data_IF_233711094735
#
_entry.id   IF_233711094735
#
_cell.length_a   1.000
_cell.length_b   1.000
_cell.length_c   1.000
_cell.angle_alpha   90.00
_cell.angle_beta   90.00
_cell.angle_gamma   90.00
#
_symmetry.space_group_name_H-M   'P 1'
#
loop_
_entity.id
_entity.type
_entity.pdbx_description
1 polymer ?
#
# COMPACT_ATOMS: atom_id res chain seq x y z
N UNK A 1 23.29 10.84 -3.33
CA UNK A 1 22.77 9.88 -3.12
C UNK A 1 22.08 9.34 -4.36
N UNK A 2 22.03 7.97 -5.38
CA UNK A 2 21.62 8.04 -6.33
C UNK A 2 20.06 7.99 -6.21
N UNK A 3 19.54 8.62 -6.76
CA UNK A 3 17.88 8.37 -7.70
C UNK A 3 17.33 7.29 -6.80
N UNK A 4 16.23 6.82 -6.11
CA UNK A 4 16.10 5.70 -6.40
C UNK A 4 14.95 5.84 -7.48
N UNK A 5 14.30 4.40 -7.92
CA UNK A 5 13.24 4.08 -8.36
C UNK A 5 12.45 3.35 -7.94
N UNK A 6 11.19 4.21 -7.66
CA UNK A 6 10.00 3.95 -6.72
C UNK A 6 8.36 3.53 -7.55
N UNK A 7 7.89 2.43 -7.34
CA UNK A 7 6.81 2.47 -7.64
C UNK A 7 5.35 2.12 -6.72
N UNK A 8 4.38 2.70 -7.08
CA UNK A 8 3.47 2.90 -6.11
C UNK A 8 2.00 2.21 -6.96
N UNK A 9 1.49 1.14 -6.51
CA UNK A 9 0.33 0.91 -7.01
C UNK A 9 -0.83 1.56 -6.07
N UNK A 10 -2.25 1.87 -6.66
CA UNK A 10 -3.22 2.44 -5.86
C UNK A 10 -2.62 4.03 -5.45
N UNK A 11 -1.98 4.70 -6.21
CA UNK A 11 -1.26 6.02 -6.46
C UNK A 11 -1.89 7.16 -6.56
N UNK A 12 -3.34 6.93 -6.69
CA UNK A 12 -4.17 7.96 -6.96
C UNK A 12 -4.86 8.68 -6.43
N UNK A 13 -4.83 8.07 -5.23
CA UNK A 13 -6.07 8.48 -3.80
C UNK A 13 -4.90 8.35 -2.03
N UNK A 14 -5.47 8.88 -1.94
CA UNK A 14 -5.48 8.59 -0.59
C UNK A 14 -3.79 8.50 0.01
N UNK A 15 -3.66 7.58 0.72
CA UNK A 15 -2.41 6.93 1.32
C UNK A 15 -1.37 6.78 0.14
N UNK A 16 -1.65 6.33 -0.68
CA UNK A 16 -0.68 5.85 -2.32
C UNK A 16 -0.50 7.47 -2.67
N UNK A 17 -1.46 8.15 -2.69
CA UNK A 17 -1.33 10.09 -3.13
C UNK A 17 -0.08 10.41 -2.27
N UNK A 18 -0.39 9.74 -1.23
CA UNK A 18 0.50 11.11 -0.55
C UNK A 18 1.65 10.22 -0.21
N UNK A 19 2.03 8.96 -0.25
CA UNK A 19 2.85 8.45 -0.64
C UNK A 19 4.39 8.74 -1.74
N UNK A 20 3.30 8.55 -2.68
CA UNK A 20 4.45 9.58 -3.88
C UNK A 20 3.81 11.12 -4.01
N UNK A 21 4.00 11.53 -3.37
CA UNK A 21 3.83 12.92 -3.16
C UNK A 21 5.74 13.09 -1.94
N UNK A 22 5.55 12.41 -1.20
CA UNK A 22 6.53 11.96 0.11
C UNK A 22 7.57 11.87 -0.55
N UNK A 23 7.78 10.41 -1.40
CA UNK A 23 8.95 9.70 -1.79
C UNK A 23 9.48 10.80 -3.31
N UNK A 24 8.44 11.47 -3.76
CA UNK A 24 8.95 12.24 -5.13
C UNK A 24 9.64 13.50 -4.37
N UNK A 25 9.42 14.29 -2.99
CA UNK A 25 9.95 15.38 -2.18
C UNK A 25 11.60 14.89 -1.69
N UNK A 26 11.55 13.52 -1.69
CA UNK A 26 13.22 12.95 -1.08
C UNK A 26 13.67 12.68 -2.56
N UNK A 27 13.30 13.51 -3.68
CA UNK A 27 14.14 13.27 -5.08
C UNK A 27 14.03 12.05 -5.54
N UNK A 28 13.43 10.83 -5.46
CA UNK A 28 13.31 9.66 -6.26
C UNK A 28 12.53 9.90 -7.26
N UNK A 29 12.81 9.20 -8.48
CA UNK A 29 12.11 8.74 -9.21
C UNK A 29 10.94 7.82 -9.32
N UNK A 30 9.46 8.07 -9.52
CA UNK A 30 8.40 7.64 -9.32
C UNK A 30 7.46 7.07 -10.49
N UNK A 31 7.25 5.92 -10.29
CA UNK A 31 6.10 5.75 -11.00
C UNK A 31 4.78 5.44 -10.48
N UNK A 32 3.91 5.84 -10.79
CA UNK A 32 2.30 5.90 -9.74
C UNK A 32 1.70 4.80 -10.69
N UNK A 33 0.88 4.34 -10.26
CA UNK A 33 -0.29 2.91 -10.85
C UNK A 33 -1.58 3.12 -10.15
N UNK A 34 -2.82 3.37 -11.28
CA UNK A 34 -3.81 2.72 -11.03
C UNK A 34 -4.58 2.52 -11.85
N UNK A 35 -6.12 2.48 -12.14
CA UNK A 35 -7.09 2.09 -13.30
C UNK A 35 -7.48 2.81 -14.64
N UNK A 36 -7.33 4.64 -13.61
CA UNK A 36 -7.88 6.06 -14.23
C UNK A 36 -6.90 6.65 -15.29
N UNK A 37 -6.64 6.31 -16.02
CA UNK A 37 -5.24 6.89 -17.16
C UNK A 37 -5.65 8.38 -16.85
N UNK A 38 -6.71 9.09 -17.02
CA UNK A 38 -6.56 10.69 -16.59
C UNK A 38 -6.33 11.32 -15.33
N UNK A 39 -6.62 11.02 -14.64
CA UNK A 39 -6.09 10.79 -13.05
C UNK A 39 -4.74 10.62 -12.65
N UNK A 40 -4.29 9.64 -13.59
CA UNK A 40 -3.03 9.22 -13.57
C UNK A 40 -2.04 9.72 -14.04
N UNK A 41 -2.11 10.28 -15.29
CA UNK A 41 -1.27 11.42 -16.22
C UNK A 41 -1.54 13.12 -15.50
N UNK A 42 -2.55 13.19 -14.82
CA UNK A 42 -2.18 14.46 -14.19
C UNK A 42 -1.44 14.69 -13.01
N UNK A 43 -1.74 13.54 -11.71
CA UNK A 43 -0.73 13.21 -11.02
C UNK A 43 0.52 12.94 -10.86
N UNK A 44 0.96 12.48 -12.55
CA UNK A 44 2.64 12.12 -12.68
C UNK A 44 3.03 13.59 -13.23
N UNK A 45 2.13 14.22 -13.92
CA UNK A 45 2.54 16.27 -14.30
C UNK A 45 2.82 16.26 -12.94
N UNK A 46 2.05 16.36 -11.87
CA UNK A 46 2.38 17.44 -10.58
C UNK A 46 3.55 16.70 -10.00
N UNK A 47 3.59 15.31 -9.91
CA UNK A 47 4.76 15.01 -9.02
C UNK A 47 6.37 15.49 -10.01
N UNK A 48 6.13 15.82 -11.39
CA UNK A 48 7.30 16.06 -12.01
C UNK A 48 7.57 17.63 -11.76
N UNK A 49 6.36 18.50 -11.69
CA UNK A 49 6.78 19.57 -10.84
C UNK A 49 7.60 20.21 -9.78
N UNK A 50 7.55 18.48 -8.53
CA UNK A 50 8.19 18.90 -7.55
C UNK A 50 9.70 18.57 -7.76
N UNK A 51 10.24 17.55 -7.96
CA UNK A 51 11.56 17.15 -7.69
C UNK A 51 12.48 16.08 -8.67
N UNK A 52 11.68 15.84 -10.18
CA UNK A 52 12.11 15.39 -11.10
C UNK A 52 11.75 14.09 -11.82
N UNK A 53 11.90 12.98 -11.78
CA UNK A 53 10.98 12.05 -13.25
C UNK A 53 10.01 11.44 -12.62
N UNK A 54 8.74 10.92 -13.19
CA UNK A 54 7.64 10.72 -12.74
C UNK A 54 6.59 10.61 -13.70
N UNK A 55 6.32 8.94 -14.03
CA UNK A 55 5.74 8.38 -14.75
C UNK A 55 4.14 7.77 -14.38
N UNK A 56 3.36 7.39 -14.82
CA UNK A 56 2.01 7.20 -15.05
C UNK A 56 2.10 5.06 -15.73
N UNK A 57 1.62 4.18 -14.89
CA UNK A 57 1.83 3.24 -15.92
C UNK A 57 -0.05 2.75 -15.91
N UNK A 58 -0.50 2.67 -16.25
CA UNK A 58 -2.13 2.35 -15.92
C UNK A 58 -1.81 0.55 -16.00
N UNK A 59 -2.08 0.29 -14.82
CA UNK A 59 -2.75 -1.26 -14.54
C UNK A 59 -3.56 -1.42 -13.66
N UNK A 60 -4.53 -2.58 -13.40
CA UNK A 60 -5.10 -3.29 -12.59
C UNK A 60 -4.22 -4.69 -11.97
N UNK A 61 -4.25 -4.50 -10.61
CA UNK A 61 -3.41 -5.07 -9.58
C UNK A 61 -3.86 -6.77 -9.82
N UNK A 62 -5.50 -6.99 -10.00
CA UNK A 62 -6.29 -7.86 -10.02
C UNK A 62 -5.58 -9.62 -11.29
N UNK A 63 -5.27 -8.38 -12.29
CA UNK A 63 -4.29 -8.78 -13.67
C UNK A 63 -3.08 -8.72 -13.66
N UNK A 64 -2.87 -10.23 -13.55
CA UNK A 64 -0.84 -10.64 -13.74
C UNK A 64 -0.21 -9.90 -15.15
N UNK A 65 -1.03 -10.18 -15.83
CA UNK A 65 -0.11 -9.70 -17.31
C UNK A 65 -0.03 -7.91 -16.77
N UNK A 66 -1.23 -7.27 -16.28
CA UNK A 66 -0.49 -5.57 -16.03
C UNK A 66 0.33 -5.44 -15.31
N UNK A 67 0.07 -5.78 -14.07
CA UNK A 67 1.36 -6.14 -12.87
C UNK A 67 2.99 -6.56 -13.55
N UNK A 68 2.87 -7.60 -13.95
CA UNK A 68 4.03 -7.64 -14.74
C UNK A 68 4.69 -6.31 -15.72
N UNK A 69 3.40 -5.89 -16.83
CA UNK A 69 3.82 -4.93 -17.24
C UNK A 69 4.37 -3.50 -16.73
N UNK A 70 3.47 -3.49 -15.90
CA UNK A 70 4.00 -2.59 -15.03
C UNK A 70 5.36 -2.34 -14.26
N UNK A 71 5.79 -3.43 -13.93
CA UNK A 71 7.43 -3.57 -13.36
C UNK A 71 8.34 -4.18 -14.26
N UNK A 72 8.19 -4.15 -15.46
CA UNK A 72 8.72 -4.41 -16.84
C UNK A 72 9.03 -2.99 -17.04
N UNK A 73 8.09 -2.07 -17.75
CA UNK A 73 8.11 -0.67 -18.08
C UNK A 73 8.46 0.64 -16.86
N UNK A 74 8.74 -0.05 -15.26
CA UNK A 74 9.24 0.62 -14.52
C UNK A 74 10.96 0.68 -14.93
N UNK A 75 11.43 -0.89 -14.82
CA UNK A 75 12.49 -0.97 -14.89
C UNK A 75 13.49 -1.04 -16.02
N UNK A 76 12.61 -0.79 -17.20
CA UNK A 76 12.69 -0.11 -18.75
C UNK A 76 13.01 1.07 -18.98
N UNK A 77 12.04 1.76 -18.13
CA UNK A 77 12.50 3.53 -17.87
C UNK A 77 13.79 3.91 -17.13
N UNK A 78 13.64 2.79 -16.15
CA UNK A 78 14.41 3.36 -15.13
C UNK A 78 15.90 2.77 -14.30
N UNK A 79 15.87 1.38 -15.36
CA UNK A 79 17.08 0.71 -15.10
C UNK A 79 17.25 -0.13 -14.27
N UNK A 80 16.31 -0.20 -12.69
CA UNK A 80 16.20 -0.13 -11.91
C UNK A 80 14.72 -0.41 -11.20
N UNK A 81 14.56 -1.27 -9.86
CA UNK A 81 13.18 -0.76 -9.01
C UNK A 81 13.85 -0.61 -7.56
N UNK A 82 13.83 0.10 -6.78
CA UNK A 82 14.47 0.19 -5.80
C UNK A 82 13.87 -0.16 -4.22
N UNK A 83 12.23 0.10 -4.68
CA UNK A 83 11.46 0.21 -3.93
C UNK A 83 9.56 0.25 -4.30
N UNK A 84 9.26 -0.49 -3.48
CA UNK A 84 7.69 -1.12 -4.27
C UNK A 84 6.61 -0.64 -2.76
N UNK A 85 5.57 0.18 -3.56
CA UNK A 85 4.49 0.43 -2.30
C UNK A 85 3.71 -0.19 -2.83
N UNK A 86 2.80 -1.22 -2.22
CA UNK A 86 1.83 -1.69 -2.89
C UNK A 86 0.55 -1.61 -2.00
N UNK A 87 -0.15 -0.35 -2.71
CA UNK A 87 -1.34 0.60 -1.34
C UNK A 87 -2.53 0.40 -2.12
N UNK A 88 -2.51 -0.63 -3.71
CA UNK A 88 -3.87 -0.79 -4.19
C UNK A 88 -4.85 -1.04 -2.94
N UNK A 89 -6.24 -1.03 -2.43
CA UNK A 89 -6.69 -1.74 -2.32
C UNK A 89 -8.46 -1.20 -2.06
N UNK A 90 -9.34 -1.99 -1.30
CA UNK A 90 -10.73 -1.76 -0.84
C UNK A 90 -11.35 -2.11 -0.08
N UNK A 91 -11.88 -1.17 0.86
CA UNK A 91 -12.84 -1.81 1.94
C UNK A 91 -13.80 -2.93 1.91
N UNK A 92 -14.23 -2.94 0.27
CA UNK A 92 -14.60 -4.66 0.77
C UNK A 92 -16.94 -4.18 1.10
N UNK A 93 -17.05 -4.89 1.20
CA UNK A 93 -19.10 -4.65 1.65
C UNK A 93 -19.20 -4.25 3.13
N UNK A 94 -19.30 -3.73 3.39
CA UNK A 94 -19.40 -3.45 5.69
C UNK A 94 -20.70 -4.46 5.64
N UNK A 95 -20.90 -4.79 6.72
CA UNK A 95 -21.91 -5.61 7.21
C UNK A 95 -21.46 -6.86 7.81
N UNK A 96 -22.92 -7.65 8.48
CA UNK A 96 -22.32 -9.06 9.31
C UNK A 96 -21.81 -9.91 8.26
N UNK A 97 -21.20 -10.84 8.78
CA UNK A 97 -20.72 -12.04 8.24
C UNK A 97 -21.78 -13.02 7.24
N UNK A 98 -22.63 -13.12 7.94
CA UNK A 98 -23.99 -13.35 7.79
C UNK A 98 -24.53 -12.67 6.21
N UNK A 99 -24.46 -11.57 5.79
CA UNK A 99 -24.70 -10.86 4.99
C UNK A 99 -23.91 -10.93 3.84
N UNK A 100 -22.56 -11.57 4.19
CA UNK A 100 -21.34 -11.84 3.25
C UNK A 100 -21.80 -12.69 2.04
N UNK A 101 -21.21 -12.44 0.95
CA UNK A 101 -21.42 -13.38 -0.20
C UNK A 101 -20.04 -13.68 -1.02
N UNK A 102 -20.15 -14.86 -1.63
CA UNK A 102 -18.99 -15.04 -2.76
C UNK A 102 -18.26 -13.74 -3.61
N UNK A 103 -19.41 -13.26 -4.03
CA UNK A 103 -18.97 -12.09 -4.74
C UNK A 103 -18.08 -10.97 -4.30
N UNK A 104 -18.29 -10.82 -2.76
CA UNK A 104 -18.03 -9.80 -1.40
C UNK A 104 -16.79 -9.70 -1.62
N UNK A 105 -16.40 -11.45 -1.24
CA UNK A 105 -15.07 -12.12 -0.73
C UNK A 105 -14.46 -11.53 -1.93
N UNK A 106 -14.56 -12.38 -3.53
CA UNK A 106 -13.88 -12.12 -4.46
C UNK A 106 -13.52 -10.39 -5.04
N UNK A 107 -14.62 -10.07 -5.13
CA UNK A 107 -13.94 -8.37 -5.04
C UNK A 107 -13.17 -7.84 -4.02
N UNK A 108 -13.08 -8.03 -2.95
CA UNK A 108 -12.23 -7.42 -1.64
C UNK A 108 -10.60 -8.65 -1.67
N UNK A 109 -10.52 -9.89 -2.12
CA UNK A 109 -9.57 -10.56 -1.98
C UNK A 109 -8.90 -10.65 -3.00
N UNK A 110 -9.33 -10.41 -4.59
CA UNK A 110 -8.52 -10.19 -5.54
C UNK A 110 -7.87 -8.68 -5.31
N UNK A 111 -8.43 -7.81 -4.73
CA UNK A 111 -8.03 -6.36 -5.13
C UNK A 111 -6.97 -6.37 -3.94
N UNK A 112 -7.04 -7.10 -2.68
CA UNK A 112 -6.47 -6.84 -1.37
C UNK A 112 -5.21 -7.67 -1.13
N UNK A 113 -5.55 -9.23 -1.54
CA UNK A 113 -4.89 -10.31 -1.49
C UNK A 113 -3.77 -10.57 -2.81
N UNK A 114 -5.06 -10.68 -3.97
CA UNK A 114 -3.95 -11.47 -4.93
C UNK A 114 -3.69 -9.99 -5.83
N UNK A 115 -3.94 -9.37 -5.34
CA UNK A 115 -3.19 -7.84 -6.04
C UNK A 115 -1.50 -7.51 -5.88
N UNK A 116 -1.64 -7.63 -4.33
CA UNK A 116 -0.59 -7.06 -3.71
C UNK A 116 0.75 -9.37 -3.75
N UNK A 117 -0.40 -10.26 -3.89
CA UNK A 117 0.57 -11.44 -4.38
C UNK A 117 1.29 -11.31 -5.51
N UNK A 118 0.54 -10.50 -6.61
CA UNK A 118 0.86 -10.72 -8.13
C UNK A 118 2.15 -9.42 -7.99
N UNK A 119 1.73 -8.21 -7.21
CA UNK A 119 3.03 -7.12 -7.14
C UNK A 119 4.29 -7.89 -6.52
N UNK A 120 4.39 -8.24 -5.55
CA UNK A 120 5.61 -8.97 -4.81
C UNK A 120 5.96 -9.96 -5.77
N UNK A 121 5.17 -10.89 -6.32
CA UNK A 121 6.01 -11.62 -7.38
C UNK A 121 6.60 -10.99 -8.19
N UNK A 122 6.39 -10.71 -8.99
CA UNK A 122 7.33 -9.19 -10.29
C UNK A 122 8.18 -8.47 -9.51
N UNK A 123 7.69 -7.56 -8.56
CA UNK A 123 8.59 -6.67 -7.83
C UNK A 123 10.03 -7.85 -7.22
N UNK A 124 9.56 -8.96 -6.81
CA UNK A 124 10.54 -9.93 -5.97
C UNK A 124 11.54 -10.39 -7.54
N UNK A 125 11.11 -10.72 -8.14
CA UNK A 125 11.82 -11.34 -9.47
C UNK A 125 13.03 -10.25 -9.84
N UNK A 126 12.71 -8.93 -9.83
CA UNK A 126 13.32 -7.87 -9.78
C UNK A 126 14.78 -7.69 -9.35
N UNK A 127 13.69 -7.54 -7.87
CA UNK A 127 14.85 -6.86 -6.62
C UNK A 127 15.92 -8.02 -6.24
N UNK A 128 15.48 -9.44 -6.05
CA UNK A 128 16.13 -10.10 -6.34
C UNK A 128 17.50 -10.74 -6.98
N UNK A 129 17.43 -10.75 -8.22
CA UNK A 129 18.46 -10.53 -9.15
C UNK A 129 19.21 -8.68 -8.98
N UNK A 130 18.94 -7.76 -8.49
CA UNK A 130 19.26 -6.89 -8.06
C UNK A 130 20.28 -6.85 -6.54
N UNK A 131 19.80 -7.77 -6.25
CA UNK A 131 19.76 -8.09 -4.49
C UNK A 131 20.07 -7.12 -3.68
N UNK A 132 18.85 -6.21 -4.17
CA UNK A 132 18.87 -4.82 -3.20
C UNK A 132 16.93 -4.82 -3.29
N UNK A 133 16.56 -4.07 -2.80
CA UNK A 133 14.92 -3.54 -2.75
C UNK A 133 14.47 -3.20 -1.33
N UNK A 134 13.23 -3.05 -1.33
CA UNK A 134 12.44 -2.48 -0.20
C UNK A 134 11.07 -2.80 -0.88
N UNK A 135 10.15 -3.39 -0.24
CA UNK A 135 8.87 -3.46 -0.10
C UNK A 135 7.95 -3.00 0.50
N UNK A 136 6.78 -2.10 0.64
CA UNK A 136 6.02 -2.05 1.53
C UNK A 136 4.35 -1.78 1.17
N UNK A 137 3.92 -3.01 2.23
CA UNK A 137 2.50 -3.32 1.74
C UNK A 137 1.58 -2.69 2.42
N UNK A 138 0.82 -2.12 2.16
CA UNK A 138 -0.33 -1.37 2.93
C UNK A 138 -1.30 -2.37 3.34
N UNK A 139 -1.44 -2.86 4.55
CA UNK A 139 -2.27 -3.09 5.62
C UNK A 139 -3.32 -2.38 5.80
N UNK A 140 -4.23 -2.76 7.07
CA UNK A 140 -4.75 -2.15 8.44
C UNK A 140 -4.57 -2.30 9.93
N UNK A 141 -4.53 -1.87 10.82
CA UNK A 141 -4.79 -2.06 12.05
C UNK A 141 -6.05 -2.71 12.29
N UNK A 142 -6.62 -3.20 11.37
CA UNK A 142 -7.70 -4.72 11.35
C UNK A 142 -6.99 -5.51 10.15
N UNK A 143 -5.38 -5.35 10.26
CA UNK A 143 -4.85 -6.72 9.79
C UNK A 143 -4.68 -7.63 11.09
N UNK A 144 -4.59 -7.38 12.53
CA UNK A 144 -4.23 -8.08 13.35
C UNK A 144 -5.61 -7.68 14.83
N UNK A 145 -6.69 -7.08 14.05
CA UNK A 145 -7.76 -7.22 14.68
C UNK A 145 -8.77 -7.21 14.32
N UNK A 146 -10.03 -8.16 14.94
CA UNK A 146 -11.37 -8.28 14.54
C UNK A 146 -12.00 -7.37 14.79
N UNK A 147 -13.12 -6.83 13.76
CA UNK A 147 -14.20 -6.17 14.03
C UNK A 147 -15.75 -6.36 12.93
N UNK A 148 -16.47 -6.02 13.97
CA UNK A 148 -17.46 -6.34 13.59
C UNK A 148 -18.08 -5.47 12.47
N UNK A 149 -18.99 -6.48 11.25
CA UNK A 149 -19.13 -5.51 10.08
C UNK A 149 -18.16 -5.29 8.90
N UNK A 150 -16.68 -5.60 9.45
CA UNK A 150 -15.76 -5.79 8.34
C UNK A 150 -14.53 -7.16 8.68
N UNK A 151 -15.92 -8.57 8.70
CA UNK A 151 -15.04 -9.45 8.40
C UNK A 151 -14.01 -10.19 7.17
N UNK A 152 -14.45 -9.61 5.75
CA UNK A 152 -14.38 -10.03 4.84
C UNK A 152 -12.80 -9.01 4.72
N UNK A 153 -12.95 -7.70 4.47
CA UNK A 153 -12.12 -6.77 4.91
C UNK A 153 -10.73 -7.39 5.90
N UNK A 154 -10.71 -7.56 7.22
CA UNK A 154 -9.93 -7.66 8.13
C UNK A 154 -9.26 -8.80 7.85
N UNK A 155 -9.79 -10.33 7.15
CA UNK A 155 -9.29 -11.49 6.89
C UNK A 155 -8.63 -11.17 5.28
N UNK A 156 -8.83 -10.36 4.74
CA UNK A 156 -8.02 -9.70 4.00
C UNK A 156 -7.07 -9.23 3.90
N UNK A 157 -6.87 -8.25 5.19
CA UNK A 157 -5.83 -7.62 5.73
C UNK A 157 -4.84 -8.26 6.56
N UNK A 158 -5.24 -9.35 7.11
CA UNK A 158 -4.45 -10.37 8.05
C UNK A 158 -3.26 -11.74 7.23
N UNK A 159 -4.37 -11.40 5.81
CA UNK A 159 -3.59 -12.16 4.73
C UNK A 159 -2.32 -11.38 3.96
N UNK A 160 -2.76 -9.75 4.18
CA UNK A 160 -1.82 -9.19 3.46
C UNK A 160 -0.40 -9.24 4.50
N UNK A 161 -0.51 -9.55 5.86
CA UNK A 161 0.55 -9.56 6.89
C UNK A 161 1.33 -10.80 7.14
N UNK A 162 0.37 -11.69 6.91
CA UNK A 162 0.81 -13.04 6.51
C UNK A 162 1.72 -13.35 5.06
N UNK A 163 1.53 -13.24 3.70
CA UNK A 163 1.89 -12.74 2.84
C UNK A 163 3.41 -12.04 2.97
N UNK A 164 3.28 -10.95 3.92
CA UNK A 164 4.45 -9.94 4.18
C UNK A 164 5.62 -10.61 4.87
N UNK A 165 5.04 -11.42 6.04
CA UNK A 165 5.89 -12.29 6.68
C UNK A 165 6.37 -13.10 5.93
N UNK A 166 5.84 -14.24 5.14
CA UNK A 166 5.91 -14.92 4.36
C UNK A 166 7.54 -14.83 3.22
N UNK A 167 6.99 -13.88 2.77
CA UNK A 167 7.69 -13.50 1.65
C UNK A 167 9.38 -12.74 2.20
N UNK A 168 9.06 -12.10 3.10
CA UNK A 168 10.36 -11.36 4.11
C UNK A 168 11.46 -12.62 4.35
N UNK A 169 10.94 -13.40 4.59
CA UNK A 169 11.49 -14.90 5.40
C UNK A 169 12.60 -15.18 4.14
N UNK A 170 11.31 -15.61 2.68
CA UNK A 170 12.24 -16.04 1.33
C UNK A 170 12.79 -15.29 0.90
N UNK A 171 13.30 -14.19 0.97
CA UNK A 171 13.98 -13.28 0.55
C UNK A 171 15.07 -12.90 1.39
N UNK A 172 15.20 -12.56 2.56
CA UNK A 172 16.49 -11.86 3.15
C UNK A 172 17.32 -11.76 3.24
N UNK A 173 17.55 -13.24 2.72
CA UNK A 173 19.07 -13.41 2.60
C UNK A 173 19.92 -12.92 1.11
N UNK A 174 18.72 -11.99 0.54
CA UNK A 174 19.37 -11.59 -1.08
C UNK A 174 19.09 -10.05 -0.92
N UNK A 175 19.26 -9.39 0.47
CA UNK A 175 19.34 -8.32 0.61
C UNK A 175 18.02 -7.30 0.38
N UNK A 176 16.49 -8.53 -0.12
CA UNK A 176 15.35 -7.67 0.12
C UNK A 176 15.07 -7.51 0.81
N UNK A 177 13.95 -6.55 1.47
CA UNK A 177 13.03 -6.49 2.46
C UNK A 177 11.71 -6.01 1.69
N UNK A 178 10.99 -6.78 2.88
CA UNK A 178 9.36 -6.93 2.70
C UNK A 178 8.56 -6.66 3.77
N UNK A 179 8.17 -5.53 3.94
CA UNK A 179 7.59 -5.21 5.09
C UNK A 179 6.36 -4.52 5.37
N UNK A 180 5.13 -4.11 5.92
CA UNK A 180 4.06 -3.73 6.09
C UNK A 180 3.93 -2.58 7.08
N UNK A 181 2.84 -1.60 6.57
CA UNK A 181 2.79 -0.21 6.80
C UNK A 181 0.90 -0.91 7.39
N UNK A 182 0.77 -0.65 8.65
CA UNK A 182 -1.04 -1.45 9.36
C UNK A 182 -1.57 0.53 9.73
N UNK A 183 -2.04 1.45 8.76
CA UNK A 183 -3.45 2.32 9.27
C UNK A 183 -3.91 2.24 10.20
N UNK A 184 -4.35 3.00 11.27
CA UNK A 184 -5.86 2.90 11.68
C UNK A 184 -6.41 3.50 11.05
N UNK A 185 -7.46 4.51 11.17
CA UNK A 185 -8.77 5.26 10.43
C UNK A 185 -8.00 6.52 9.96
N UNK A 186 -7.68 6.70 8.67
CA UNK A 186 -6.88 7.73 8.06
C UNK A 186 -7.82 8.65 7.06
N UNK A 187 -8.15 9.64 6.92
CA UNK A 187 -8.76 10.85 6.19
C UNK A 187 -8.64 10.61 4.96
N UNK A 188 -9.50 9.92 4.14
CA UNK A 188 -9.51 9.15 2.93
C UNK A 188 -10.85 9.23 2.58
N UNK A 189 -11.01 8.97 1.06
CA UNK A 189 -12.41 8.67 0.53
C UNK A 189 -12.36 7.04 0.81
N UNK A 190 -11.94 6.48 1.20
CA UNK A 190 -12.18 5.05 1.78
C UNK A 190 -12.76 4.78 3.13
N UNK A 191 -12.07 5.64 3.89
CA UNK A 191 -13.14 5.94 5.02
C UNK A 191 -14.47 6.65 4.95
N UNK A 192 -14.19 7.47 4.53
CA UNK A 192 -15.98 8.24 4.41
C UNK A 192 -16.73 7.12 3.47
N UNK A 193 -16.57 6.44 2.82
CA UNK A 193 -17.73 4.82 1.96
C UNK A 193 -17.54 3.94 3.29
N UNK A 194 -16.40 3.82 4.16
CA UNK A 194 -16.57 2.48 4.95
C UNK A 194 -17.53 2.97 6.43
N UNK A 195 -17.12 4.42 6.55
CA UNK A 195 -17.67 5.23 7.73
C UNK A 195 -19.56 5.48 7.29
N UNK A 196 -19.87 5.98 5.53
CA UNK A 196 -21.03 6.14 5.47
C UNK A 196 -21.38 7.52 5.70
N UNK A 197 -21.52 7.74 7.26
CA UNK A 197 -22.31 8.90 8.17
C UNK A 197 -21.19 9.66 8.92
N UNK A 198 -21.36 10.47 8.87
CA UNK A 198 -20.81 11.39 10.38
C UNK A 198 -20.57 10.96 11.44
N UNK A 199 -21.85 10.66 12.32
CA UNK A 199 -22.14 9.80 13.32
C UNK A 199 -21.52 8.24 13.13
N UNK A 200 -20.75 7.78 12.22
CA UNK A 200 -20.50 6.27 11.79
C UNK A 200 -18.91 7.10 11.72
N UNK A 201 -18.34 8.20 11.44
CA UNK A 201 -17.12 8.64 11.81
C UNK A 201 -16.51 8.88 13.12
N UNK A 202 -17.85 9.57 13.59
CA UNK A 202 -17.44 10.23 15.16
C UNK A 202 -17.39 8.74 16.08
N UNK A 203 -18.26 7.80 15.36
CA UNK A 203 -17.87 6.42 16.76
C UNK A 203 -16.77 5.48 16.20
N UNK A 204 -16.11 5.73 15.15
CA UNK A 204 -15.04 5.03 15.12
C UNK A 204 -13.90 6.04 15.41
N UNK A 205 -13.95 7.24 15.87
CA UNK A 205 -12.97 7.93 16.16
C UNK A 205 -13.08 7.99 17.67
N UNK A 206 -13.79 7.69 17.93
CA UNK A 206 -14.07 7.09 19.77
C UNK A 206 -13.34 6.13 19.72
N UNK A 207 -12.83 5.17 19.15
CA UNK A 207 -12.26 3.65 19.11
C UNK A 207 -10.46 4.46 19.65
N UNK A 208 -10.46 5.21 18.48
CA UNK A 208 -8.67 5.45 18.55
C UNK A 208 -8.12 6.47 19.71
N UNK A 209 -7.16 5.89 20.29
CA UNK A 209 -6.95 6.52 21.62
C UNK A 209 -6.52 7.71 21.42
N UNK A 210 -5.80 8.42 20.33
CA UNK A 210 -5.81 9.75 20.11
C UNK A 210 -6.93 10.62 19.40
N UNK A 211 -8.15 9.97 19.70
CA UNK A 211 -9.51 10.79 19.74
C UNK A 211 -9.39 11.80 18.19
N UNK A 212 -8.95 10.89 17.71
CA UNK A 212 -9.13 12.13 15.84
C UNK A 212 -8.45 10.45 14.65
N UNK A 213 -9.06 11.28 13.50
CA UNK A 213 -8.56 10.61 12.32
C UNK A 213 -6.62 10.84 12.18
N UNK A 214 -6.34 10.19 11.40
CA UNK A 214 -5.09 10.14 10.94
C UNK A 214 -5.01 11.26 9.74
N UNK A 215 -4.09 11.46 9.44
CA UNK A 215 -3.69 12.14 7.98
C UNK A 215 -2.87 11.42 7.30
N UNK A 216 -3.53 11.63 5.86
CA UNK A 216 -2.38 10.34 4.98
C UNK A 216 -1.27 10.91 5.04
N UNK A 217 -0.51 11.87 5.33
CA UNK A 217 1.10 12.46 4.95
C UNK A 217 1.64 11.07 6.44
N UNK A 218 0.50 11.24 7.72
CA UNK A 218 1.27 10.77 8.89
C UNK A 218 1.85 9.03 7.92
N UNK A 219 1.00 8.44 7.27
CA UNK A 219 1.46 6.90 6.91
C UNK A 219 2.56 7.26 5.97
N UNK A 220 2.26 7.95 5.23
CA UNK A 220 3.39 8.13 4.09
C UNK A 220 4.84 8.26 4.83
N UNK A 221 5.04 9.49 5.78
CA UNK A 221 6.08 9.26 6.44
C UNK A 221 7.01 7.78 7.29
N UNK A 222 6.10 7.06 7.30
CA UNK A 222 6.28 5.81 8.09
C UNK A 222 6.63 4.70 6.82
N UNK A 223 5.80 4.98 5.59
CA UNK A 223 6.21 4.66 4.20
C UNK A 223 7.80 4.94 4.14
N UNK A 224 7.66 5.80 3.78
CA UNK A 224 9.35 6.93 3.77
C UNK A 224 10.48 6.27 4.51
N UNK A 225 10.53 5.79 5.90
CA UNK A 225 11.11 4.95 6.54
C UNK A 225 11.27 4.29 6.18
N UNK A 226 10.53 3.33 5.63
CA UNK A 226 10.32 1.43 5.46
C UNK A 226 11.08 1.25 4.55
N UNK A 227 11.22 2.41 2.94
CA UNK A 227 11.65 2.08 2.00
C UNK A 227 13.10 2.54 2.26
N UNK A 228 13.26 3.49 2.51
CA UNK A 228 14.79 3.80 3.09
C UNK A 228 15.84 3.28 3.67
N UNK A 229 16.87 3.35 3.78
CA UNK A 229 18.02 2.00 4.46
C UNK A 229 17.74 2.99 5.81
N UNK A 230 17.15 3.75 6.36
CA UNK A 230 16.93 3.80 7.93
C UNK A 230 16.41 2.56 8.03
N UNK A 231 15.62 2.04 7.52
CA UNK A 231 14.73 0.34 8.15
C UNK A 231 15.66 -0.83 7.77
N UNK A 232 17.15 -0.54 7.66
CA UNK A 232 17.97 -1.88 6.64
C UNK A 232 17.72 -2.86 7.95
N UNK A 233 17.48 -3.00 9.24
CA UNK A 233 17.27 -4.05 10.01
C UNK A 233 15.52 -4.46 10.46
N UNK A 234 14.79 -3.68 9.33
CA UNK A 234 13.24 -4.45 9.60
C UNK A 234 13.01 -5.24 8.59
N UNK A 235 12.39 -6.55 8.61
CA UNK A 235 12.29 -7.48 7.80
C UNK A 235 11.22 -7.99 8.70
N UNK A 236 10.05 -8.28 7.77
CA UNK A 236 8.85 -8.90 8.05
C UNK A 236 7.71 -8.13 9.38
N UNK A 237 8.38 -6.65 9.36
CA UNK A 237 7.68 -6.14 10.50
C UNK A 237 6.07 -5.30 9.24
N UNK A 238 5.19 -5.71 10.48
CA UNK A 238 4.05 -4.98 10.62
C UNK A 238 4.21 -3.86 11.33
N UNK A 239 4.15 -2.30 11.20
CA UNK A 239 4.24 -0.84 11.90
C UNK A 239 2.87 -0.80 11.76
N UNK A 240 2.35 -0.99 12.62
CA UNK A 240 1.20 -0.12 12.81
C UNK A 240 1.50 1.73 13.36
N UNK A 241 0.64 2.25 12.46
CA UNK A 241 0.63 3.59 12.68
C UNK A 241 -0.94 4.17 12.51
N UNK A 242 -1.70 4.09 14.39
CA UNK A 242 -3.05 3.57 14.15
C UNK A 242 -3.74 4.28 14.91
N UNK A 243 -2.85 5.46 15.45
CA UNK A 243 -3.28 6.32 17.06
C UNK A 243 -3.93 5.39 18.51
N UNK A 244 -2.79 4.58 18.17
CA UNK A 244 -2.81 3.34 19.43
C UNK A 244 -4.16 2.82 19.27
N UNK A 245 -5.03 2.38 18.62
CA UNK A 245 -5.99 1.61 18.07
C UNK A 245 -5.62 -0.19 18.42
N UNK A 246 -4.72 -0.55 18.18
CA UNK A 246 -3.82 -2.04 18.14
C UNK A 246 -3.20 -2.03 19.79
N UNK A 247 -2.62 -0.97 20.15
CA UNK A 247 -2.04 -1.09 21.32
C UNK A 247 -2.08 -2.07 22.88
N UNK A 248 -3.25 -2.20 22.67
CA UNK A 248 -4.19 -2.91 23.95
C UNK A 248 -4.94 -4.07 23.85
#
# INVERSE_FOLDING_TARGET
MSTAAVLITGALTGIGRAAAFALAREGNRVVVSGRHEEAGQALAAELRGLAGEAEFIRADVRREDDVRNLVDQTVARFGRLDAAVNSAGTEGRPGPVTRQTADSYAATFDTNVLGILLSMKHELRVMQAQRSGSIVNVSSAYGHLGVAGASVYSASKHAVEGLTKSAALEVAYTGVRVNAVAPGPIETGMLNRFTGTAEGKAGLVAEVPLRRVGEPDEIANAIVFLCSDKASYAIGLVLSVDGGMSAG
#
